data_IF_593955598068
#
_entry.id   IF_593955598068
#
_cell.length_a   1.000
_cell.length_b   1.000
_cell.length_c   1.000
_cell.angle_alpha   90.00
_cell.angle_beta   90.00
_cell.angle_gamma   90.00
#
_symmetry.space_group_name_H-M   'P 1'
#
loop_
_entity.id
_entity.type
_entity.pdbx_description
1 polymer ?
#
# COMPACT_ATOMS: atom_id res chain seq x y z
N UNK A 1 33.24 3.21 12.51
CA UNK A 1 32.94 1.21 12.29
C UNK A 1 32.41 1.86 10.69
N UNK A 2 33.13 1.22 9.78
CA UNK A 2 33.50 1.52 8.09
C UNK A 2 32.37 1.09 7.61
N UNK A 3 31.33 2.17 7.03
CA UNK A 3 30.59 1.71 6.48
C UNK A 3 30.88 0.88 5.11
N UNK A 4 31.49 0.55 4.63
CA UNK A 4 31.85 0.22 3.48
C UNK A 4 31.34 -1.27 3.52
N UNK A 5 31.22 -1.95 4.32
CA UNK A 5 31.11 -3.81 4.71
C UNK A 5 29.24 -3.79 4.31
N UNK A 6 28.67 -2.81 4.20
CA UNK A 6 27.31 -3.61 4.32
C UNK A 6 26.43 -3.28 2.96
N UNK A 7 26.64 -4.69 2.34
CA UNK A 7 26.15 -5.56 1.07
C UNK A 7 24.71 -4.36 0.66
N UNK A 8 23.87 -4.12 1.60
CA UNK A 8 22.49 -4.31 1.66
C UNK A 8 21.96 -3.30 2.74
N UNK A 9 20.67 -2.70 2.84
CA UNK A 9 19.95 -2.00 3.64
C UNK A 9 18.23 -2.15 3.71
N UNK A 10 17.61 -2.92 4.23
CA UNK A 10 16.51 -3.23 4.53
C UNK A 10 15.71 -2.52 5.25
N UNK A 11 14.61 -1.58 4.92
CA UNK A 11 13.89 -0.33 5.87
C UNK A 11 12.20 -1.00 5.76
N UNK A 12 11.89 -1.10 6.69
CA UNK A 12 10.60 -2.13 7.71
C UNK A 12 9.96 -1.09 8.48
N UNK A 13 9.61 -0.24 8.12
CA UNK A 13 8.87 1.43 8.58
C UNK A 13 7.82 1.63 7.68
N UNK A 14 6.52 1.96 8.89
CA UNK A 14 5.27 1.93 8.81
C UNK A 14 4.84 3.86 8.67
N UNK A 15 6.15 4.84 8.49
CA UNK A 15 6.60 5.93 8.65
C UNK A 15 7.22 6.14 7.08
N UNK A 16 6.91 7.79 7.11
CA UNK A 16 7.53 7.66 5.72
C UNK A 16 9.22 8.59 6.27
N UNK A 17 9.98 7.61 6.57
CA UNK A 17 11.60 7.71 7.20
C UNK A 17 12.57 7.43 5.66
N UNK A 18 11.54 7.56 4.54
CA UNK A 18 12.45 6.55 3.44
C UNK A 18 13.00 7.84 3.26
N UNK A 19 12.68 9.01 2.68
CA UNK A 19 13.44 9.91 2.24
C UNK A 19 14.53 10.31 3.23
N UNK A 20 14.95 10.19 4.16
CA UNK A 20 15.87 10.90 5.13
C UNK A 20 17.27 9.34 4.93
N UNK A 21 16.69 7.90 4.29
CA UNK A 21 17.14 6.90 4.46
C UNK A 21 17.74 7.11 2.83
N UNK A 22 17.22 8.05 1.64
CA UNK A 22 17.60 7.40 0.39
C UNK A 22 18.85 9.02 0.53
N UNK A 23 18.97 10.07 1.42
CA UNK A 23 19.71 10.92 1.27
C UNK A 23 21.22 10.40 2.21
N UNK A 24 20.53 9.46 2.98
CA UNK A 24 22.07 9.25 4.03
C UNK A 24 22.68 8.14 3.49
N UNK A 25 21.94 7.03 2.75
CA UNK A 25 22.33 6.09 2.24
C UNK A 25 22.95 5.82 0.89
N UNK A 26 21.70 6.07 -0.47
CA UNK A 26 21.56 5.61 -1.92
C UNK A 26 22.49 6.87 -2.92
N UNK A 27 22.35 8.18 -1.84
CA UNK A 27 23.15 9.32 -2.84
C UNK A 27 24.38 9.67 -2.28
N UNK A 28 24.64 9.96 -1.73
CA UNK A 28 26.29 9.52 -1.43
C UNK A 28 27.49 8.14 -0.88
N UNK A 29 26.24 7.30 -0.61
CA UNK A 29 27.40 6.03 -0.52
C UNK A 29 27.28 5.10 -1.51
N UNK A 30 26.34 5.00 -2.37
CA UNK A 30 25.77 3.99 -3.50
C UNK A 30 25.47 3.01 -2.67
N UNK A 31 24.92 2.79 -1.58
CA UNK A 31 24.48 1.38 -0.85
C UNK A 31 22.62 1.14 -0.92
N UNK A 32 22.76 -0.42 -1.78
CA UNK A 32 21.41 -0.55 -2.13
C UNK A 32 20.62 -0.57 -1.63
N UNK A 33 19.34 0.12 -1.31
CA UNK A 33 18.25 0.12 -0.30
C UNK A 33 17.14 -0.64 -0.80
N UNK A 34 16.48 -1.48 -0.14
CA UNK A 34 15.42 -2.03 -0.13
C UNK A 34 14.04 -1.59 0.79
N UNK A 35 13.16 -1.55 0.58
CA UNK A 35 12.03 -0.58 0.94
C UNK A 35 10.77 -1.91 1.27
N UNK A 36 10.39 -1.70 2.60
CA UNK A 36 9.48 -2.95 2.78
C UNK A 36 7.97 -1.67 3.47
N UNK A 37 7.14 -0.84 2.44
CA UNK A 37 6.33 -0.19 3.28
C UNK A 37 4.92 -1.44 3.43
N UNK A 38 4.17 -0.40 4.22
CA UNK A 38 2.53 -0.71 4.36
C UNK A 38 2.03 -0.33 2.72
N UNK A 39 1.28 -1.54 2.09
CA UNK A 39 0.34 -1.34 0.93
C UNK A 39 -0.10 0.24 0.59
N UNK A 40 -0.37 0.97 1.69
CA UNK A 40 -1.02 2.63 1.71
C UNK A 40 0.54 3.43 0.98
N UNK A 41 1.38 3.37 1.94
CA UNK A 41 2.91 3.93 1.55
C UNK A 41 3.82 3.49 -0.04
N UNK A 42 3.33 2.48 -0.26
CA UNK A 42 3.71 1.75 -1.73
C UNK A 42 3.35 2.97 -2.80
N UNK A 43 2.66 3.68 -2.98
CA UNK A 43 2.51 4.11 -3.95
C UNK A 43 3.23 5.28 -3.56
N UNK A 44 3.80 6.21 -2.73
CA UNK A 44 4.57 7.03 -2.77
C UNK A 44 6.18 6.40 -2.72
N UNK A 45 6.48 5.69 -3.08
CA UNK A 45 7.67 4.85 -2.64
C UNK A 45 7.84 5.01 -4.78
N UNK A 46 7.11 4.31 -5.00
CA UNK A 46 7.56 4.27 -6.90
C UNK A 46 8.34 5.06 -7.72
N UNK A 47 8.21 6.35 -7.48
CA UNK A 47 8.88 7.03 -7.97
C UNK A 47 10.37 7.34 -7.75
N UNK A 48 10.83 6.83 -6.53
CA UNK A 48 11.97 6.63 -5.92
C UNK A 48 12.33 5.04 -6.83
N UNK A 49 11.77 4.20 -6.80
CA UNK A 49 12.06 2.97 -7.50
C UNK A 49 12.43 3.27 -9.17
N UNK A 50 11.70 3.68 -9.41
CA UNK A 50 11.37 3.99 -11.06
C UNK A 50 13.06 5.13 -11.19
N UNK A 51 13.51 5.63 -10.24
CA UNK A 51 14.79 6.32 -10.11
C UNK A 51 15.68 5.70 -10.09
N UNK A 52 15.91 4.42 -9.72
CA UNK A 52 16.51 3.71 -9.48
C UNK A 52 17.13 3.89 -8.03
N UNK A 53 16.90 5.11 -7.25
CA UNK A 53 17.31 5.31 -5.75
C UNK A 53 17.19 4.21 -5.03
N UNK A 54 16.21 3.62 -5.23
CA UNK A 54 15.59 1.92 -4.62
C UNK A 54 16.25 0.82 -5.32
N UNK A 55 16.91 -0.16 -4.95
CA UNK A 55 16.87 -1.16 -5.58
C UNK A 55 15.84 -2.42 -5.66
N UNK A 56 14.89 -2.24 -4.67
CA UNK A 56 13.64 -3.34 -4.84
C UNK A 56 12.69 -3.13 -3.68
N UNK A 57 11.49 -3.11 -3.96
CA UNK A 57 10.27 -3.01 -2.82
C UNK A 57 9.52 -4.02 -2.47
N UNK A 58 9.31 -3.99 -1.41
CA UNK A 58 8.26 -5.38 -1.08
C UNK A 58 7.09 -5.26 -0.31
N UNK A 59 6.10 -4.33 -1.03
CA UNK A 59 4.54 -4.60 -0.86
C UNK A 59 3.95 -4.96 -0.02
N UNK A 60 3.88 -5.12 1.72
CA UNK A 60 3.26 -6.08 2.30
C UNK A 60 2.51 -7.19 1.65
N UNK A 61 1.20 -7.54 1.72
CA UNK A 61 0.31 -8.58 1.00
C UNK A 61 0.77 -9.19 -0.08
N UNK A 62 0.84 -7.74 -1.39
CA UNK A 62 1.23 -7.80 -2.79
C UNK A 62 2.66 -7.85 -2.88
N UNK A 63 3.67 -7.55 -1.73
CA UNK A 63 5.06 -8.18 -2.22
C UNK A 63 5.29 -9.51 -1.75
N UNK A 64 4.26 -10.22 -0.96
CA UNK A 64 4.29 -11.56 -0.27
C UNK A 64 3.46 -12.77 -1.89
N UNK A 65 2.49 -12.22 -2.15
CA UNK A 65 2.22 -12.55 -3.34
C UNK A 65 3.33 -12.62 -4.48
N UNK A 66 4.11 -11.79 -4.94
CA UNK A 66 4.61 -11.40 -6.32
C UNK A 66 6.38 -12.31 -5.53
N UNK A 67 6.63 -12.36 -4.26
CA UNK A 67 7.67 -13.02 -4.14
C UNK A 67 7.44 -14.57 -4.15
N UNK A 68 6.26 -15.76 -3.76
CA UNK A 68 5.72 -16.59 -4.04
C UNK A 68 5.90 -16.71 -5.30
N UNK A 69 5.29 -16.03 -6.30
CA UNK A 69 5.06 -16.33 -7.64
C UNK A 69 5.86 -16.48 -8.67
N UNK A 70 7.34 -15.52 -7.81
CA UNK A 70 9.32 -15.57 -7.99
C UNK A 70 9.49 -16.62 -7.72
N UNK A 71 8.90 -17.33 -6.55
CA UNK A 71 9.83 -18.99 -5.95
C UNK A 71 8.62 -19.75 -6.42
N UNK A 72 8.15 -20.03 -7.29
CA UNK A 72 7.32 -20.70 -8.13
C UNK A 72 6.35 -21.22 -7.29
N UNK A 73 5.44 -21.06 -6.40
CA UNK A 73 4.65 -21.61 -5.53
C UNK A 73 3.25 -21.22 -5.37
N UNK A 74 2.73 -20.26 -6.47
CA UNK A 74 2.20 -19.28 -7.02
C UNK A 74 0.65 -20.41 -7.93
N UNK A 75 1.73 -21.55 -8.04
CA UNK A 75 0.05 -22.55 -8.24
C UNK A 75 -0.54 -23.00 -6.91
N UNK A 76 -0.24 -22.78 -5.91
CA UNK A 76 -0.60 -23.38 -4.48
C UNK A 76 -1.26 -22.22 -4.01
N UNK A 77 -2.89 -22.23 -3.86
CA UNK A 77 -3.59 -21.21 -3.11
C UNK A 77 -2.74 -20.94 -2.05
N UNK A 78 -1.77 -19.66 -1.93
CA UNK A 78 -0.96 -20.02 -0.38
C UNK A 78 -2.23 -18.52 0.79
N UNK A 79 -1.61 -18.69 1.97
CA UNK A 79 -2.29 -17.02 2.64
C UNK A 79 -2.31 -15.86 1.97
N UNK A 80 -1.25 -16.03 1.54
CA UNK A 80 -0.83 -14.60 0.70
C UNK A 80 -1.55 -14.40 0.16
N UNK A 81 -1.76 -15.37 -1.92
CA UNK A 81 -2.74 -15.16 -2.33
C UNK A 81 -4.56 -15.09 -1.77
N UNK A 82 -4.50 -15.80 -0.81
CA UNK A 82 -6.01 -15.55 -0.18
C UNK A 82 -6.40 -14.37 0.39
N UNK A 83 -5.21 -13.77 1.15
CA UNK A 83 -5.15 -12.03 1.60
C UNK A 83 -5.45 -11.14 0.79
N UNK A 84 -4.56 -11.34 -0.50
CA UNK A 84 -5.17 -9.89 -1.97
C UNK A 84 -6.38 -10.24 -2.39
N UNK A 85 -7.52 -11.53 -2.46
CA UNK A 85 -8.61 -11.10 -2.61
C UNK A 85 -9.66 -10.81 -1.74
N UNK A 86 -9.56 -10.87 -0.49
CA UNK A 86 -10.16 -10.50 0.70
C UNK A 86 -10.31 -9.20 0.58
N UNK A 87 -9.23 -8.45 0.50
CA UNK A 87 -8.77 -7.28 0.43
C UNK A 87 -9.17 -6.57 -0.77
N UNK A 88 -9.09 -7.04 -2.01
CA UNK A 88 -10.22 -6.85 -3.14
C UNK A 88 -11.66 -6.75 -3.16
N UNK A 89 -11.97 -7.77 -2.61
CA UNK A 89 -12.90 -8.17 -2.01
C UNK A 89 -14.22 -7.10 -0.70
N UNK A 90 -12.83 -6.70 -0.01
CA UNK A 90 -13.92 -5.81 0.93
C UNK A 90 -13.53 -4.27 0.73
N UNK A 91 -12.60 -3.70 -0.51
CA UNK A 91 -12.75 -2.88 -1.21
C UNK A 91 -14.00 -2.85 -2.25
N UNK A 92 -14.42 -3.75 -3.12
CA UNK A 92 -15.38 -3.68 -3.78
C UNK A 92 -16.69 -3.23 -2.71
N UNK A 93 -16.78 -4.23 -1.63
CA UNK A 93 -17.66 -4.13 -0.76
C UNK A 93 -18.15 -2.81 -0.08
N UNK A 94 -17.19 -2.24 0.43
CA UNK A 94 -17.19 -0.80 0.81
C UNK A 94 -17.46 0.22 -0.23
N UNK A 95 -17.36 -0.08 -1.59
CA UNK A 95 -17.99 1.20 -2.93
C UNK A 95 -19.20 0.59 -2.99
N UNK A 96 -19.40 -0.57 -3.26
CA UNK A 96 -20.84 -0.88 -2.62
C UNK A 96 -21.85 -0.34 -2.02
N UNK A 97 -21.52 -0.35 -0.89
CA UNK A 97 -22.55 0.56 0.07
C UNK A 97 -22.39 1.96 0.30
N UNK A 98 -21.48 2.77 -0.05
CA UNK A 98 -21.18 3.91 -0.59
C UNK A 98 -22.07 4.37 -1.50
N UNK A 99 -22.29 3.76 -3.03
CA UNK A 99 -23.44 4.12 -3.94
C UNK A 99 -24.42 3.67 -3.35
N UNK A 100 -25.10 2.37 -2.51
CA UNK A 100 -26.08 2.28 -1.77
C UNK A 100 -26.58 3.35 -0.80
N UNK A 101 -26.05 3.63 -0.18
CA UNK A 101 -26.20 4.64 0.69
C UNK A 101 -26.24 6.33 -0.23
N UNK A 102 -25.73 6.72 -0.99
CA UNK A 102 -25.63 7.73 -1.79
C UNK A 102 -27.28 7.60 -2.40
N UNK A 103 -27.81 6.50 -3.24
CA UNK A 103 -29.34 6.18 -3.55
C UNK A 103 -30.12 6.32 -2.27
N UNK A 104 -29.71 5.75 -1.29
CA UNK A 104 -31.03 6.14 -0.26
C UNK A 104 -31.10 7.75 -0.26
N UNK A 105 -29.94 8.24 0.33
CA UNK A 105 -30.13 9.77 0.35
C UNK A 105 -30.45 10.73 -0.70
N UNK A 106 -30.43 10.12 -2.05
CA UNK A 106 -31.33 10.68 -3.03
C UNK A 106 -32.97 10.34 -2.60
N UNK A 107 -33.05 9.13 -2.59
CA UNK A 107 -34.55 8.61 -2.47
C UNK A 107 -35.03 9.28 -0.98
N UNK A 108 -34.73 9.47 -0.20
CA UNK A 108 -35.07 9.98 1.20
C UNK A 108 -35.00 11.54 0.57
N UNK A 109 -34.44 12.25 0.45
CA UNK A 109 -34.58 12.96 -0.16
C UNK A 109 -35.50 13.58 -1.44
N UNK A 110 -35.82 12.68 -2.17
CA UNK A 110 -36.74 13.07 -3.15
C UNK A 110 -38.46 12.53 -2.40
N UNK A 111 -38.53 12.34 -1.48
CA UNK A 111 -39.65 11.50 -0.75
C UNK A 111 -39.80 12.72 0.57
N UNK A 112 -39.14 13.56 0.52
CA UNK A 112 -39.62 14.81 1.76
C UNK A 112 -38.91 14.87 2.85
N UNK A 113 -38.53 13.16 3.51
CA UNK A 113 -38.15 13.00 4.83
C UNK A 113 -37.09 13.77 5.18
N UNK A 114 -35.73 14.13 4.47
CA UNK A 114 -34.92 15.39 4.29
C UNK A 114 -35.13 16.44 5.20
N UNK A 115 -36.36 16.84 5.24
CA UNK A 115 -36.27 18.10 5.83
C UNK A 115 -36.22 18.58 7.43
N UNK A 116 -35.28 18.71 7.56
CA UNK A 116 -35.18 18.62 9.14
C UNK A 116 -36.30 19.96 9.92
N UNK A 117 -36.53 18.95 10.87
CA UNK A 117 -37.44 20.15 11.78
C UNK A 117 -36.76 21.31 11.52
N UNK A 118 -37.38 22.43 11.37
CA UNK A 118 -36.97 24.18 10.97
C UNK A 118 -37.01 24.36 12.62
N UNK A 119 -36.27 24.38 13.88
CA UNK A 119 -36.38 25.03 15.21
C UNK A 119 -37.26 26.45 14.81
N UNK A 120 -38.59 26.19 15.53
CA UNK A 120 -39.40 27.43 15.88
C UNK A 120 -40.18 26.74 17.51
#
# INVERSE_FOLDING_TARGET
KNYKQLGAVVDLTSVGLMGYWISYLTTPKHIPLIYCPTAVMSAGAYPYLDSGQLKGMLNGVMGAVQYETLVGQSLVATDASASSWALSAAHIYILFLIVLGNLGYLAAKRAGLAGGSRLG
#
